data_IF_091045567498
#
_entry.id   IF_091045567498
#
_cell.length_a   1.000
_cell.length_b   1.000
_cell.length_c   1.000
_cell.angle_alpha   90.00
_cell.angle_beta   90.00
_cell.angle_gamma   90.00
#
_symmetry.space_group_name_H-M   'P 1'
#
loop_
_entity.id
_entity.type
_entity.pdbx_description
1 polymer ?
#
# COMPACT_ATOMS: atom_id res chain seq x y z
N UNK A 1 24.10 8.73 -8.05
CA UNK A 1 24.82 9.44 -6.79
C UNK A 1 24.35 8.75 -5.73
N UNK A 2 25.37 9.24 -4.96
CA UNK A 2 25.19 9.15 -3.24
C UNK A 2 24.38 9.51 -2.87
N UNK A 3 23.50 10.73 -3.08
CA UNK A 3 22.46 11.82 -2.50
C UNK A 3 21.00 10.47 -2.89
N UNK A 4 20.87 9.98 -4.03
CA UNK A 4 19.65 9.62 -4.45
C UNK A 4 19.84 7.79 -3.67
N UNK A 5 20.97 7.54 -3.62
CA UNK A 5 20.89 6.21 -2.84
C UNK A 5 20.67 6.17 -1.21
N UNK A 6 21.19 7.58 -0.64
CA UNK A 6 20.33 7.45 0.88
C UNK A 6 19.20 8.06 0.96
N UNK A 7 19.08 8.83 -0.04
CA UNK A 7 17.64 9.58 0.04
C UNK A 7 16.29 8.10 -0.17
N UNK A 8 16.98 7.21 -1.00
CA UNK A 8 15.88 5.99 -0.97
C UNK A 8 16.29 4.58 -0.20
N UNK A 9 17.37 5.03 0.98
CA UNK A 9 17.53 3.95 2.04
C UNK A 9 16.90 4.87 3.26
N UNK A 10 16.85 5.84 3.45
CA UNK A 10 15.75 6.80 3.92
C UNK A 10 14.04 6.53 3.81
N UNK A 11 14.09 6.75 2.27
CA UNK A 11 12.55 6.06 2.40
C UNK A 11 12.02 4.55 2.82
N UNK A 12 12.92 3.78 2.44
CA UNK A 12 12.57 2.30 2.69
C UNK A 12 12.61 2.29 4.20
N UNK A 13 13.21 2.99 4.86
CA UNK A 13 13.52 2.69 6.72
C UNK A 13 11.87 3.13 7.16
N UNK A 14 11.78 4.54 6.57
CA UNK A 14 10.09 4.74 7.04
C UNK A 14 9.21 3.73 6.25
N UNK A 15 9.15 3.55 5.31
CA UNK A 15 7.95 2.50 4.60
C UNK A 15 8.37 1.15 5.78
N UNK A 16 9.58 0.66 5.92
CA UNK A 16 9.61 -0.98 6.94
C UNK A 16 8.65 -0.13 7.92
N UNK A 17 9.09 0.40 8.67
CA UNK A 17 8.61 0.93 10.10
C UNK A 17 7.04 1.15 9.92
N UNK A 18 6.32 1.49 8.78
CA UNK A 18 5.11 1.75 8.51
C UNK A 18 4.55 0.25 8.74
N UNK A 19 5.38 -0.39 7.52
CA UNK A 19 4.87 -1.57 7.07
C UNK A 19 4.64 -2.83 8.52
N UNK A 20 5.78 -2.48 10.05
CA UNK A 20 6.04 -3.02 10.97
C UNK A 20 4.61 -2.87 11.97
N UNK A 21 4.13 -1.19 11.89
CA UNK A 21 3.22 -0.80 12.50
C UNK A 21 1.60 -1.19 12.11
N UNK A 22 1.64 -1.57 11.01
CA UNK A 22 0.75 -2.42 9.93
C UNK A 22 0.46 -4.10 10.62
N UNK A 23 1.89 -3.95 10.52
CA UNK A 23 1.86 -5.53 11.14
C UNK A 23 1.61 -6.03 13.19
N UNK A 24 1.80 -5.03 13.73
CA UNK A 24 1.66 -4.95 14.82
C UNK A 24 -0.03 -4.48 14.97
N UNK A 25 -0.70 -4.00 14.43
CA UNK A 25 -2.08 -4.03 14.37
C UNK A 25 -2.84 -4.66 14.05
N UNK A 26 -2.19 -5.64 12.85
CA UNK A 26 -2.73 -6.96 12.70
C UNK A 26 -2.62 -8.50 13.70
N UNK A 27 -1.55 -8.28 14.57
CA UNK A 27 -1.32 -9.23 15.49
C UNK A 27 -2.35 -8.86 16.52
N UNK A 28 -2.56 -7.69 16.87
CA UNK A 28 -3.30 -7.21 18.41
C UNK A 28 -5.05 -7.36 17.79
N UNK A 29 -5.18 -7.47 16.18
CA UNK A 29 -6.24 -7.64 15.85
C UNK A 29 -6.66 -8.96 15.90
N UNK A 30 -5.97 -9.75 15.64
CA UNK A 30 -5.76 -11.49 16.02
C UNK A 30 -5.74 -11.90 16.90
N UNK A 31 -5.25 -11.07 17.98
CA UNK A 31 -5.48 -11.67 19.38
C UNK A 31 -6.63 -11.57 19.89
N UNK A 32 -7.40 -10.16 20.04
CA UNK A 32 -8.51 -9.95 20.49
C UNK A 32 -9.84 -10.49 20.08
N UNK A 33 -9.53 -11.17 18.60
CA UNK A 33 -10.77 -12.13 17.98
C UNK A 33 -10.34 -13.55 18.02
N UNK A 34 -9.12 -13.82 18.65
CA UNK A 34 -9.00 -15.18 19.01
C UNK A 34 -9.84 -16.09 20.06
N UNK A 35 -10.52 -16.92 19.32
CA UNK A 35 -11.62 -17.59 19.95
C UNK A 35 -11.10 -19.40 20.83
N UNK A 36 -11.40 -20.00 21.60
CA UNK A 36 -10.99 -21.27 22.43
C UNK A 36 -11.62 -22.22 21.42
N UNK A 37 -11.27 -23.48 21.66
CA UNK A 37 -12.00 -24.34 21.01
C UNK A 37 -13.24 -24.86 21.84
N UNK A 38 -14.18 -25.22 20.40
CA UNK A 38 -15.78 -25.16 20.79
C UNK A 38 -16.06 -26.55 19.46
N UNK A 39 -17.04 -26.48 19.57
CA UNK A 39 -17.71 -28.29 19.02
C UNK A 39 -17.53 -27.69 17.36
N UNK A 40 -17.73 -28.25 16.34
CA UNK A 40 -17.17 -28.97 14.75
C UNK A 40 -18.02 -27.52 14.61
N UNK A 41 -19.39 -27.28 14.63
CA UNK A 41 -20.04 -26.00 14.34
C UNK A 41 -19.06 -24.71 14.25
N UNK A 42 -18.99 -24.24 15.88
CA UNK A 42 -17.84 -23.54 16.09
C UNK A 42 -16.75 -23.74 15.38
N UNK A 43 -15.84 -24.69 15.35
CA UNK A 43 -14.63 -24.30 14.28
C UNK A 43 -14.78 -24.08 13.47
N UNK A 44 -16.07 -24.47 12.44
CA UNK A 44 -16.64 -24.08 10.90
C UNK A 44 -16.13 -22.68 11.15
N UNK A 45 -17.21 -22.01 11.89
CA UNK A 45 -17.49 -20.49 12.22
C UNK A 45 -16.10 -20.06 12.47
N UNK A 46 -14.84 -20.17 13.04
CA UNK A 46 -13.70 -19.69 13.24
C UNK A 46 -12.48 -19.93 12.25
N UNK A 47 -12.99 -21.12 11.16
CA UNK A 47 -12.10 -21.15 10.31
C UNK A 47 -12.71 -20.29 9.32
N UNK A 48 -13.94 -19.87 8.95
CA UNK A 48 -14.17 -18.80 8.26
C UNK A 48 -13.84 -17.65 8.48
N UNK A 49 -14.07 -17.17 9.74
CA UNK A 49 -13.40 -16.22 10.87
C UNK A 49 -12.40 -15.64 10.67
N UNK A 50 -11.53 -17.06 10.29
CA UNK A 50 -10.08 -16.62 10.45
C UNK A 50 -9.62 -16.21 9.18
N UNK A 51 -10.43 -17.11 7.89
CA UNK A 51 -9.86 -16.37 7.00
C UNK A 51 -10.10 -14.65 6.23
N UNK A 52 -11.70 -14.82 6.94
CA UNK A 52 -12.41 -13.32 6.71
C UNK A 52 -10.88 -13.05 6.98
N UNK A 53 -10.82 -12.53 8.63
CA UNK A 53 -9.85 -11.91 8.73
C UNK A 53 -8.43 -11.21 8.38
N UNK A 54 -7.90 -12.51 7.82
CA UNK A 54 -7.34 -12.21 7.09
C UNK A 54 -7.49 -11.98 5.66
N UNK A 55 -8.51 -11.80 5.37
CA UNK A 55 -8.62 -10.69 4.00
C UNK A 55 -8.76 -9.55 4.61
N UNK A 56 -9.28 -9.27 5.85
CA UNK A 56 -9.70 -8.01 5.73
C UNK A 56 -7.86 -7.32 6.09
N UNK A 57 -7.32 -7.91 6.94
CA UNK A 57 -5.78 -7.48 7.02
C UNK A 57 -5.53 -7.01 5.82
N UNK A 58 -4.91 -7.98 4.62
CA UNK A 58 -4.77 -7.91 3.43
C UNK A 58 -5.23 -6.38 2.63
N UNK A 59 -6.45 -6.02 2.84
CA UNK A 59 -6.79 -5.04 2.47
C UNK A 59 -6.94 -4.30 2.85
N UNK A 60 -6.73 -3.92 4.44
CA UNK A 60 -6.22 -2.80 5.07
C UNK A 60 -5.36 -2.45 4.86
N UNK A 61 -3.76 -3.59 4.81
CA UNK A 61 -2.67 -3.22 4.50
C UNK A 61 -2.17 -2.62 2.92
N UNK A 62 -3.37 -3.06 2.15
CA UNK A 62 -3.15 -2.56 0.81
C UNK A 62 -3.92 -1.14 0.76
N UNK A 63 -5.09 -0.52 1.68
CA UNK A 63 -5.31 0.71 1.70
C UNK A 63 -4.30 1.52 2.19
N UNK A 64 -3.31 1.08 3.51
CA UNK A 64 -2.16 1.45 4.45
C UNK A 64 -1.06 2.01 2.90
N UNK A 65 -0.76 0.99 2.34
CA UNK A 65 0.83 1.62 1.37
C UNK A 65 -0.17 2.42 0.18
N UNK A 66 -1.47 2.38 0.00
CA UNK A 66 -2.04 3.36 -1.18
C UNK A 66 -1.94 4.72 -0.57
N UNK A 67 -2.19 4.49 0.40
CA UNK A 67 -2.12 6.22 1.75
C UNK A 67 -1.06 6.87 1.31
N UNK A 68 -0.04 6.04 2.19
CA UNK A 68 1.42 5.85 2.33
C UNK A 68 2.03 6.83 0.56
N UNK A 69 1.85 6.16 -0.15
CA UNK A 69 2.22 6.22 -1.57
C UNK A 69 1.54 8.18 -2.00
N UNK A 70 0.94 8.11 -1.93
CA UNK A 70 -0.26 9.32 -2.13
C UNK A 70 0.17 10.15 -1.19
N UNK A 71 0.40 10.34 0.01
CA UNK A 71 1.18 11.30 1.14
C UNK A 71 2.41 11.71 0.98
N UNK A 72 3.25 10.70 0.44
CA UNK A 72 4.48 11.09 -0.29
C UNK A 72 4.44 11.81 -1.85
N UNK A 73 3.75 11.75 -2.71
CA UNK A 73 3.55 12.03 -4.06
C UNK A 73 3.03 13.78 -3.16
N UNK A 74 2.52 14.08 -2.45
CA UNK A 74 1.90 15.28 -2.28
C UNK A 74 3.01 15.88 -1.38
N UNK A 75 3.97 15.68 -1.00
CA UNK A 75 4.88 16.24 -0.24
C UNK A 75 6.17 16.23 -1.03
N UNK A 76 6.23 15.32 -1.73
CA UNK A 76 7.57 15.20 -2.93
C UNK A 76 7.14 15.29 -4.36
N UNK A 77 7.08 16.79 -4.69
CA UNK A 77 6.65 17.21 -6.31
C UNK A 77 7.72 17.58 -7.12
N UNK A 78 9.32 17.91 -6.63
CA UNK A 78 10.25 18.08 -7.33
C UNK A 78 10.56 16.88 -8.08
N UNK A 79 10.90 17.28 -9.94
CA UNK A 79 11.29 16.41 -10.81
C UNK A 79 12.16 15.43 -10.09
N UNK A 80 13.16 15.40 -9.15
CA UNK A 80 14.03 14.58 -8.84
C UNK A 80 13.67 14.08 -7.89
N UNK A 81 12.35 13.70 -7.10
CA UNK A 81 12.00 12.80 -6.31
C UNK A 81 11.50 11.68 -7.06
N UNK A 82 12.23 10.74 -6.56
CA UNK A 82 11.56 9.29 -7.05
C UNK A 82 10.85 8.50 -5.78
N UNK A 83 9.75 7.87 -6.19
CA UNK A 83 8.81 6.89 -6.00
C UNK A 83 9.28 5.74 -5.60
N UNK A 84 9.03 5.51 -4.37
CA UNK A 84 9.19 4.52 -3.59
C UNK A 84 8.74 2.92 -4.42
N UNK A 85 9.63 2.26 -4.61
CA UNK A 85 9.03 0.76 -4.99
C UNK A 85 8.98 -0.34 -4.38
N UNK A 86 8.19 -1.62 -4.65
CA UNK A 86 8.61 -2.66 -4.00
C UNK A 86 7.64 -2.49 -2.75
N UNK A 87 6.72 -1.75 -2.55
CA UNK A 87 6.26 -1.29 -0.86
C UNK A 87 4.81 -2.93 -0.56
N UNK A 88 4.77 -3.63 -2.01
CA UNK A 88 3.59 -5.03 -1.50
C UNK A 88 2.42 -4.49 -2.05
N UNK A 89 2.13 -3.36 -3.42
CA UNK A 89 1.21 -2.90 -3.70
C UNK A 89 0.62 -3.83 -4.87
N UNK A 90 -0.80 -4.58 -4.71
CA UNK A 90 -1.06 -5.16 -5.26
C UNK A 90 -1.76 -4.87 -6.99
N UNK A 91 -1.04 -4.20 -7.57
CA UNK A 91 -1.01 -3.41 -8.56
C UNK A 91 0.06 -3.62 -9.90
N UNK A 92 0.12 -3.85 -10.98
CA UNK A 92 1.17 -4.38 -11.97
C UNK A 92 1.10 -3.14 -12.75
N UNK A 93 -0.20 -2.32 -12.92
CA UNK A 93 -0.33 -1.17 -14.01
C UNK A 93 0.57 -0.17 -13.14
N UNK A 94 0.02 -0.20 -12.10
CA UNK A 94 0.89 0.93 -11.37
C UNK A 94 1.92 0.73 -11.03
N UNK A 95 2.60 -0.44 -10.58
CA UNK A 95 3.95 -0.14 -10.50
C UNK A 95 4.63 -0.35 -11.41
N UNK A 96 4.01 -0.63 -12.55
CA UNK A 96 5.17 -0.34 -14.33
C UNK A 96 5.69 1.35 -14.45
N UNK A 97 4.21 2.08 -13.92
CA UNK A 97 3.99 3.10 -14.66
C UNK A 97 4.84 4.02 -12.94
N UNK A 98 5.17 3.74 -12.11
CA UNK A 98 6.39 4.05 -11.11
C UNK A 98 7.56 3.67 -11.14
N UNK A 99 7.68 2.62 -11.85
CA UNK A 99 9.39 2.23 -12.61
C UNK A 99 9.71 3.34 -13.43
N UNK A 100 8.52 2.94 -14.32
CA UNK A 100 9.12 4.14 -15.65
C UNK A 100 9.14 5.64 -15.48
N UNK A 101 7.94 6.09 -14.49
CA UNK A 101 8.47 7.70 -13.71
C UNK A 101 9.76 7.20 -13.46
N UNK A 102 10.30 6.57 -12.27
CA UNK A 102 11.71 6.40 -11.50
C UNK A 102 13.03 6.43 -12.75
N UNK A 103 12.81 5.29 -14.16
CA UNK A 103 13.62 5.48 -14.73
C UNK A 103 13.60 6.75 -16.06
N UNK A 104 12.95 7.97 -16.03
CA UNK A 104 12.54 9.12 -16.27
C UNK A 104 13.75 9.79 -15.13
N UNK A 105 13.15 10.09 -14.31
CA UNK A 105 14.26 10.87 -13.45
C UNK A 105 15.44 10.91 -13.16
N UNK A 106 15.86 9.52 -13.13
CA UNK A 106 17.24 8.91 -13.31
C UNK A 106 17.90 9.27 -14.15
N UNK A 107 17.04 9.33 -15.77
CA UNK A 107 17.63 9.82 -16.80
C UNK A 107 18.22 11.43 -16.72
N UNK A 108 17.21 12.00 -16.63
CA UNK A 108 16.71 13.14 -16.00
C UNK A 108 18.12 13.91 -15.37
N UNK A 109 18.74 13.23 -14.40
CA UNK A 109 19.61 13.73 -13.18
C UNK A 109 21.02 13.07 -14.50
N UNK A 110 21.37 12.42 -14.87
CA UNK A 110 22.39 11.96 -15.79
C UNK A 110 22.38 12.81 -16.75
N UNK A 111 21.23 13.61 -17.29
CA UNK A 111 20.88 14.19 -18.43
C UNK A 111 22.23 16.07 -18.19
N UNK A 112 21.17 16.34 -16.74
CA UNK A 112 21.50 17.51 -16.31
C UNK A 112 23.15 17.60 -15.76
N UNK A 113 23.73 16.57 -15.10
CA UNK A 113 25.15 16.32 -15.21
C UNK A 113 26.18 16.74 -16.16
N UNK A 114 25.28 16.50 -17.72
CA UNK A 114 26.52 16.46 -19.23
C UNK A 114 25.69 17.69 -19.32
N UNK A 115 24.78 18.11 -19.65
CA UNK A 115 24.50 19.05 -20.88
C UNK A 115 23.22 20.15 -19.98
N UNK A 116 23.25 20.01 -18.62
CA UNK A 116 22.81 21.42 -18.08
C UNK A 116 20.83 21.56 -18.09
N UNK A 117 20.24 21.91 -17.30
CA UNK A 117 19.03 21.87 -17.37
C UNK A 117 18.10 22.85 -19.09
N UNK A 118 18.70 23.36 -19.16
CA UNK A 118 17.76 23.85 -20.34
C UNK A 118 18.52 23.42 -21.64
N UNK A 119 18.81 22.23 -21.41
CA UNK A 119 18.54 21.30 -22.86
C UNK A 119 17.09 20.87 -23.01
N UNK A 120 16.90 21.21 -24.57
CA UNK A 120 15.77 20.64 -25.04
C UNK A 120 15.49 19.25 -24.46
N UNK A 121 16.48 18.19 -24.74
CA UNK A 121 16.35 16.98 -23.96
C UNK A 121 15.40 16.80 -23.27
N UNK A 122 16.60 18.00 -22.00
CA UNK A 122 15.74 17.51 -20.91
C UNK A 122 14.28 18.37 -20.45
N UNK A 123 13.99 19.04 -21.42
CA UNK A 123 12.47 19.76 -20.46
C UNK A 123 11.95 18.80 -21.34
N UNK A 124 12.17 18.26 -22.59
CA UNK A 124 11.08 16.91 -23.01
C UNK A 124 10.61 15.69 -21.90
N UNK A 125 12.16 15.74 -21.11
CA UNK A 125 11.58 14.75 -20.09
C UNK A 125 10.59 15.25 -18.99
N UNK A 126 11.60 16.83 -18.70
CA UNK A 126 10.31 16.77 -17.60
C UNK A 126 8.74 17.18 -17.73
N UNK A 127 8.38 17.33 -19.20
CA UNK A 127 7.10 16.64 -19.69
C UNK A 127 6.33 15.60 -19.55
N UNK A 128 7.50 14.36 -19.63
CA UNK A 128 7.20 12.98 -20.18
C UNK A 128 6.72 12.99 -18.33
N UNK A 129 7.82 13.22 -17.41
CA UNK A 129 8.16 13.09 -16.03
C UNK A 129 6.51 13.65 -15.46
N UNK A 130 5.64 14.95 -15.57
CA UNK A 130 4.84 16.01 -15.31
C UNK A 130 3.56 14.79 -15.72
N UNK A 131 3.42 14.52 -17.00
CA UNK A 131 2.53 13.35 -17.18
C UNK A 131 2.77 12.36 -16.92
N UNK A 132 3.75 11.79 -16.47
CA UNK A 132 3.42 10.17 -15.73
C UNK A 132 2.93 10.43 -14.26
N UNK A 133 3.76 11.46 -13.85
CA UNK A 133 3.27 12.23 -12.42
C UNK A 133 1.43 11.97 -12.29
N UNK A 134 1.21 12.63 -13.23
CA UNK A 134 -0.31 13.16 -13.23
C UNK A 134 -0.95 11.63 -13.16
N UNK A 135 -0.54 10.60 -14.30
CA UNK A 135 -1.56 9.30 -14.60
C UNK A 135 -1.34 8.65 -13.03
N UNK A 136 0.17 8.35 -12.48
CA UNK A 136 0.12 7.87 -10.83
C UNK A 136 -0.69 7.96 -10.13
N UNK A 137 -0.69 9.56 -9.95
CA UNK A 137 -2.00 10.15 -8.96
C UNK A 137 -3.09 9.79 -9.03
N UNK A 138 -4.17 9.80 -10.75
CA UNK A 138 -5.18 9.04 -10.80
C UNK A 138 -4.90 7.91 -10.65
N UNK A 139 -4.15 7.24 -10.78
CA UNK A 139 -4.19 5.41 -11.14
C UNK A 139 -4.20 5.25 -9.47
N UNK A 140 -3.36 5.91 -8.70
CA UNK A 140 -3.55 5.24 -7.13
C UNK A 140 -4.56 5.96 -6.48
N UNK A 141 -5.38 6.95 -6.86
CA UNK A 141 -6.56 7.58 -6.31
C UNK A 141 -7.76 6.53 -6.64
N UNK A 142 -7.81 6.06 -7.89
CA UNK A 142 -8.47 5.42 -8.31
C UNK A 142 -8.39 3.67 -7.59
N UNK A 143 -6.74 3.39 -7.15
CA UNK A 143 -7.04 2.02 -6.38
C UNK A 143 -7.39 2.14 -5.22
N UNK A 144 -6.61 3.55 -4.36
CA UNK A 144 -7.10 3.88 -3.05
C UNK A 144 -8.54 3.73 -2.69
N UNK A 145 -9.63 4.36 -3.56
CA UNK A 145 -10.98 4.20 -3.52
C UNK A 145 -11.32 2.68 -3.53
N UNK A 146 -10.92 2.14 -4.61
CA UNK A 146 -11.28 0.36 -4.73
C UNK A 146 -10.49 -0.67 -3.35
N UNK A 147 -9.41 -0.27 -2.95
CA UNK A 147 -9.30 -0.92 -1.58
C UNK A 147 -9.86 -0.50 -0.68
N UNK A 148 -10.15 0.54 -0.46
CA UNK A 148 -11.46 1.37 0.60
C UNK A 148 -12.76 0.43 0.72
N UNK A 149 -13.21 0.52 -0.57
CA UNK A 149 -14.50 -0.31 -0.67
C UNK A 149 -14.12 -1.67 -0.48
N UNK A 150 -13.02 -2.24 -0.89
CA UNK A 150 -12.84 -3.87 -0.77
C UNK A 150 -12.52 -4.53 1.39
N UNK A 151 -12.11 -3.01 2.08
CA UNK A 151 -11.85 -3.07 3.07
C UNK A 151 -13.00 -2.68 3.71
N UNK A 152 -13.99 -2.21 3.44
CA UNK A 152 -15.46 -1.99 4.03
C UNK A 152 -16.44 -3.05 4.02
N UNK A 153 -16.47 -3.50 2.39
CA UNK A 153 -17.14 -4.72 2.44
C UNK A 153 -16.55 -6.03 3.31
N UNK A 154 -15.39 -6.27 3.53
CA UNK A 154 -14.83 -7.18 4.04
C UNK A 154 -14.87 -6.70 5.95
N UNK A 155 -15.30 -5.58 6.06
CA UNK A 155 -15.43 -5.50 7.51
C UNK A 155 -16.56 -5.82 7.96
N UNK A 156 -17.39 -5.75 7.12
CA UNK A 156 -18.54 -5.67 7.33
C UNK A 156 -19.12 -7.25 7.57
N UNK A 157 -18.62 -8.14 6.87
CA UNK A 157 -18.70 -9.28 6.37
C UNK A 157 -17.89 -10.13 7.59
N UNK A 158 -16.97 -9.52 8.25
CA UNK A 158 -16.15 -10.03 9.46
C UNK A 158 -17.15 -9.94 10.64
N UNK A 159 -17.75 -8.86 11.35
CA UNK A 159 -18.73 -8.35 11.77
C UNK A 159 -19.46 -9.09 11.82
N UNK A 160 -20.20 -9.47 10.95
CA UNK A 160 -21.49 -10.72 10.50
C UNK A 160 -20.71 -12.11 11.30
N UNK A 161 -19.81 -12.44 10.76
CA UNK A 161 -19.12 -13.80 11.56
C UNK A 161 -19.10 -13.74 12.68
N UNK A 162 -18.33 -12.22 13.30
CA UNK A 162 -17.81 -12.69 15.18
C UNK A 162 -19.16 -12.60 15.42
N UNK A 163 -20.13 -12.32 14.51
CA UNK A 163 -21.86 -12.12 15.55
C UNK A 163 -21.74 -13.62 15.67
N UNK A 164 -22.06 -14.21 14.48
CA UNK A 164 -22.58 -15.54 14.68
C UNK A 164 -21.61 -16.22 15.41
N UNK A 165 -19.95 -16.31 15.38
CA UNK A 165 -19.15 -16.83 16.55
C UNK A 165 -19.64 -16.76 18.11
N UNK A 166 -19.73 -15.16 18.29
CA UNK A 166 -20.23 -14.57 19.73
C UNK A 166 -21.23 -14.99 20.19
N UNK A 167 -22.28 -16.03 19.45
CA UNK A 167 -23.66 -16.22 19.92
C UNK A 167 -23.42 -18.31 20.50
N UNK A 168 -22.33 -18.72 19.35
CA UNK A 168 -22.18 -20.05 19.29
C UNK A 168 -21.48 -20.37 21.26
N UNK A 169 -21.59 -19.90 22.21
CA UNK A 169 -20.82 -20.24 23.32
C UNK A 169 -22.35 -20.09 24.09
N UNK A 170 -23.02 -19.17 23.77
CA UNK A 170 -24.38 -19.23 24.15
C UNK A 170 -25.25 -21.02 24.64
N UNK A 171 -24.75 -21.01 23.49
CA UNK A 171 -25.97 -22.36 23.04
C UNK A 171 -25.31 -23.69 23.93
N UNK A 172 -24.41 -23.36 24.15
CA UNK A 172 -23.22 -24.95 25.05
C UNK A 172 -23.67 -24.36 26.30
N UNK A 173 -23.96 -23.98 27.31
CA UNK A 173 -24.61 -23.82 28.13
C UNK A 173 -25.88 -23.94 28.09
#
# INVERSE_FOLDING_TARGET
SQNTANFINERIKFITTELSDVETEAESYKTKYKLTDVESEAKQFLVTGSESEMSLLEATTQVRIAEFVNDYLQKHNEPTDLIPTNLGLNDVALANQINEYNKLVLERSRLIKNSGEKNPVVQNIDNQISGLRISVKESLTNLLKTFQIRAKELAKKENEINAKIGNVPKYER
#
